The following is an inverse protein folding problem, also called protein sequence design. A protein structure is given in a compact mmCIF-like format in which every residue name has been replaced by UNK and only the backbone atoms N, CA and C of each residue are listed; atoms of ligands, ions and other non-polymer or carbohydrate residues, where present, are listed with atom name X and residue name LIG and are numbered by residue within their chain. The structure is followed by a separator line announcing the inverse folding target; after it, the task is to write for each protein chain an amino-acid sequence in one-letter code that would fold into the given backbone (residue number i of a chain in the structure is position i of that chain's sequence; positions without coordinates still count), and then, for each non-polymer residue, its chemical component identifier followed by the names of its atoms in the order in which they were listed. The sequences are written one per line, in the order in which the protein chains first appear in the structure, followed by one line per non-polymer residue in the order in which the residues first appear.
data_IF_981350321196
#
_entry.id   IF_981350321196
#
_cell.length_a   1.000
_cell.length_b   1.000
_cell.length_c   1.000
_cell.angle_alpha   90.00
_cell.angle_beta   90.00
_cell.angle_gamma   90.00
#
_symmetry.space_group_name_H-M   'P 1'
#
loop_
_entity.id
_entity.type
_entity.pdbx_description
1 polymer ?
#
# COMPACT_ATOMS: atom_id res chain seq x y z
N UNK A 1 -16.15 -20.26 -0.27
CA UNK A 1 -15.47 -19.98 -1.45
C UNK A 1 -16.93 -19.41 -2.45
N UNK A 2 -17.83 -19.96 -2.93
CA UNK A 2 -18.54 -19.77 -4.12
C UNK A 2 -19.62 -18.53 -3.05
N UNK A 3 -19.81 -18.43 -2.27
CA UNK A 3 -20.29 -17.28 -1.71
C UNK A 3 -19.98 -15.95 -1.22
N UNK A 4 -18.03 -15.99 -1.39
CA UNK A 4 -17.55 -14.68 -1.53
C UNK A 4 -17.04 -14.49 -2.81
N UNK A 5 -16.76 -15.56 -4.14
CA UNK A 5 -17.46 -14.93 -5.07
C UNK A 5 -18.47 -14.61 -5.82
N UNK A 6 -19.31 -14.86 -5.51
CA UNK A 6 -20.77 -14.45 -5.72
C UNK A 6 -21.49 -12.75 -5.18
N UNK A 7 -20.52 -12.31 -3.86
CA UNK A 7 -20.31 -11.28 -3.20
C UNK A 7 -19.67 -10.46 -4.04
N UNK A 8 -18.45 -10.92 -4.22
CA UNK A 8 -17.78 -9.99 -5.44
C UNK A 8 -17.91 -9.33 -6.64
N UNK A 9 -18.80 -10.42 -7.22
CA UNK A 9 -19.45 -9.72 -8.66
C UNK A 9 -20.34 -8.64 -8.34
N UNK A 10 -20.56 -8.43 -7.26
CA UNK A 10 -21.99 -7.17 -6.54
C UNK A 10 -21.53 -6.20 -6.07
N UNK A 11 -20.58 -5.79 -5.71
CA UNK A 11 -19.36 -4.83 -4.80
C UNK A 11 -18.69 -4.30 -5.58
N UNK A 12 -18.96 -3.51 -6.68
CA UNK A 12 -18.15 -2.21 -7.22
C UNK A 12 -17.72 -1.39 -6.53
N UNK A 13 -16.90 -0.78 -6.09
CA UNK A 13 -16.33 0.54 -5.52
C UNK A 13 -15.53 1.42 -6.72
N UNK A 14 -16.28 2.15 -7.21
CA UNK A 14 -15.55 3.26 -7.97
C UNK A 14 -14.98 3.87 -7.73
N UNK A 15 -13.14 4.43 -8.49
CA UNK A 15 -12.58 5.50 -7.92
C UNK A 15 -13.28 7.08 -8.27
N UNK A 16 -13.31 7.32 -6.54
CA UNK A 16 -13.42 8.72 -6.79
C UNK A 16 -12.68 9.76 -7.74
N UNK A 17 -11.46 9.50 -7.75
CA UNK A 17 -10.51 10.08 -8.91
C UNK A 17 -10.02 9.17 -9.86
N UNK A 18 -9.62 9.29 -10.95
CA UNK A 18 -9.49 8.69 -12.36
C UNK A 18 -7.82 9.04 -12.61
N UNK A 19 -7.13 7.87 -12.12
CA UNK A 19 -6.00 7.63 -12.51
C UNK A 19 -5.62 6.64 -13.78
N UNK A 20 -5.25 7.01 -14.89
CA UNK A 20 -4.86 6.20 -15.55
C UNK A 20 -3.50 5.47 -15.82
N UNK A 21 -2.63 5.79 -14.92
CA UNK A 21 -2.15 5.04 -14.34
C UNK A 21 -2.15 3.92 -13.98
N UNK A 22 -0.90 2.82 -14.41
CA UNK A 22 -1.71 1.06 -13.37
C UNK A 22 0.00 0.54 -12.80
N UNK A 23 1.18 1.48 -13.66
CA UNK A 23 2.43 1.04 -12.42
C UNK A 23 3.55 2.67 -12.17
N UNK A 24 3.99 2.88 -11.50
CA UNK A 24 4.74 3.44 -10.85
C UNK A 24 5.76 3.45 -10.03
N UNK A 25 6.81 4.45 -10.55
CA UNK A 25 8.67 4.20 -10.44
C UNK A 25 8.59 4.95 -9.02
N UNK A 26 9.96 4.46 -8.28
CA UNK A 26 10.08 4.83 -6.99
C UNK A 26 10.03 6.52 -6.83
N UNK A 27 10.62 6.83 -8.01
CA UNK A 27 9.76 8.54 -7.96
C UNK A 27 8.21 9.09 -7.35
N UNK A 28 7.86 8.88 -8.40
CA UNK A 28 6.46 9.09 -7.77
C UNK A 28 5.74 7.89 -6.68
N UNK A 29 6.82 7.09 -6.07
CA UNK A 29 6.71 6.86 -4.85
C UNK A 29 6.90 7.73 -3.92
N UNK A 30 8.10 8.69 -4.18
CA UNK A 30 8.33 9.71 -3.21
C UNK A 30 7.50 11.12 -3.38
N UNK A 31 7.02 11.17 -4.14
CA UNK A 31 5.78 12.47 -4.03
C UNK A 31 5.18 11.79 -3.47
N UNK A 32 4.52 10.65 -3.14
CA UNK A 32 3.71 10.74 -1.88
C UNK A 32 3.96 10.45 -0.97
N UNK A 33 5.50 10.21 -0.52
CA UNK A 33 5.96 10.58 0.88
C UNK A 33 6.47 11.78 1.25
N UNK A 34 6.13 12.93 -0.05
CA UNK A 34 6.91 14.26 0.04
C UNK A 34 5.15 14.58 0.41
N UNK A 35 4.12 14.01 0.42
CA UNK A 35 2.70 14.53 0.47
C UNK A 35 2.17 15.42 -1.01
N UNK A 36 2.75 14.76 -2.05
CA UNK A 36 2.08 15.30 -3.45
C UNK A 36 1.51 14.38 -4.13
N UNK A 37 0.51 13.65 -3.88
CA UNK A 37 -0.58 13.08 -4.73
C UNK A 37 -0.62 13.43 -5.75
N UNK A 38 -0.72 14.36 -6.43
CA UNK A 38 -1.05 15.17 -7.55
C UNK A 38 0.60 14.89 -8.73
N UNK A 39 1.57 14.58 -7.90
CA UNK A 39 3.30 14.30 -8.69
C UNK A 39 3.16 12.81 -8.90
N UNK A 40 2.75 12.50 -8.32
CA UNK A 40 2.18 11.02 -8.79
C UNK A 40 1.21 10.18 -9.45
N UNK A 41 0.11 10.58 -9.27
CA UNK A 41 -1.29 10.36 -10.07
C UNK A 41 -2.02 10.99 -10.81
N UNK A 42 -1.40 12.60 -11.01
CA UNK A 42 -2.05 13.88 -12.02
C UNK A 42 -2.85 15.01 -11.36
N UNK A 43 -3.12 15.73 -12.03
CA UNK A 43 -3.62 16.82 -11.71
C UNK A 43 -4.69 16.95 -10.65
N UNK A 44 -5.43 15.89 -10.89
CA UNK A 44 -6.89 16.17 -10.23
C UNK A 44 -6.87 15.16 -8.80
N UNK A 45 -5.66 15.08 -8.34
CA UNK A 45 -5.14 14.67 -6.78
C UNK A 45 -4.78 15.75 -6.16
N UNK A 46 -4.39 16.96 -6.94
CA UNK A 46 -4.10 18.07 -6.04
C UNK A 46 -4.99 18.35 -4.75
N UNK A 47 -4.77 17.72 -3.61
CA UNK A 47 -5.25 18.12 -2.28
C UNK A 47 -5.31 19.69 -1.89
N UNK A 48 -4.85 20.52 -2.23
CA UNK A 48 -4.83 21.87 -1.81
C UNK A 48 -4.18 21.84 -0.45
N UNK A 49 -3.80 21.42 0.16
CA UNK A 49 -3.09 21.55 1.58
C UNK A 49 -4.29 20.74 2.72
N UNK A 50 -5.35 20.30 1.88
CA UNK A 50 -5.87 19.87 2.86
C UNK A 50 -5.83 18.64 3.69
N UNK A 51 -4.86 18.14 3.57
CA UNK A 51 -4.37 16.65 4.15
C UNK A 51 -2.94 16.35 3.94
N UNK A 52 -2.47 17.39 5.02
CA UNK A 52 -0.85 17.19 4.94
C UNK A 52 -0.41 15.78 5.12
N UNK A 53 -0.67 15.66 6.16
CA UNK A 53 -0.41 14.30 7.09
C UNK A 53 -0.65 12.62 6.41
N UNK A 54 -1.44 13.01 5.06
CA UNK A 54 -1.80 11.58 4.30
C UNK A 54 -0.40 11.37 3.22
N UNK A 55 0.62 10.68 4.03
CA UNK A 55 1.88 10.79 3.85
C UNK A 55 2.40 9.51 3.39
N UNK A 56 2.53 8.60 2.35
CA UNK A 56 3.87 7.41 2.51
C UNK A 56 4.82 7.81 3.47
N UNK A 57 5.41 6.32 3.72
CA UNK A 57 6.65 6.31 4.44
C UNK A 57 7.99 7.15 3.91
N UNK A 58 8.87 7.48 4.70
CA UNK A 58 9.52 8.31 4.10
C UNK A 58 10.91 7.65 3.43
N UNK A 59 11.85 8.11 2.25
CA UNK A 59 12.43 7.36 1.47
C UNK A 59 13.38 6.08 2.21
N UNK A 60 13.80 6.38 3.39
CA UNK A 60 14.58 5.65 3.87
C UNK A 60 13.96 4.56 4.32
N UNK A 61 12.69 4.39 4.51
CA UNK A 61 11.55 3.23 5.32
C UNK A 61 10.69 3.00 3.95
N UNK A 62 11.00 3.44 3.11
CA UNK A 62 9.98 2.81 1.85
C UNK A 62 10.22 1.85 1.73
N UNK A 63 9.23 0.88 2.10
CA UNK A 63 9.43 -0.93 1.58
C UNK A 63 9.46 -1.14 0.43
N UNK A 64 9.11 -0.30 -1.05
CA UNK A 64 8.45 -0.48 -2.21
C UNK A 64 9.50 0.56 -2.92
N UNK A 65 9.92 -0.15 -4.09
CA UNK A 65 10.22 0.67 -5.36
C UNK A 65 10.28 1.02 -6.32
N UNK A 66 9.03 0.05 -7.15
CA UNK A 66 8.16 0.04 -7.90
C UNK A 66 6.96 -0.84 -7.68
N UNK A 67 5.38 0.28 -8.45
CA UNK A 67 4.26 -0.58 -8.27
C UNK A 67 4.21 -1.05 -9.60
N UNK A 68 3.94 -2.33 -9.83
CA UNK A 68 3.89 -3.22 -11.05
C UNK A 68 2.78 -3.50 -11.32
N UNK A 69 1.34 -2.84 -10.43
CA UNK A 69 0.39 -2.55 -11.06
C UNK A 69 -0.89 -2.41 -9.97
N UNK A 70 -2.34 -1.93 -10.25
CA UNK A 70 -3.01 -1.15 -9.52
C UNK A 70 -4.06 -1.42 -10.29
N UNK A 71 -4.68 -2.55 -9.93
CA UNK A 71 -6.12 -2.85 -10.40
C UNK A 71 -7.06 -2.37 -9.98
N UNK A 72 -7.98 -1.81 -9.72
CA UNK A 72 -9.21 -0.90 -8.56
C UNK A 72 -10.40 -1.69 -8.69
N UNK A 73 -10.43 -2.60 -9.51
CA UNK A 73 -11.52 -3.77 -9.50
C UNK A 73 -11.25 -5.15 -9.66
N UNK A 74 -9.92 -5.47 -9.85
CA UNK A 74 -9.00 -7.04 -9.62
C UNK A 74 -9.25 -7.46 -8.27
N UNK A 75 -8.59 -8.63 -8.67
CA UNK A 75 -8.36 -9.65 -7.47
C UNK A 75 -9.82 -10.55 -6.98
N UNK A 76 -9.36 -11.31 -6.30
CA UNK A 76 -10.75 -12.15 -5.76
C UNK A 76 -11.85 -11.48 -5.22
N UNK A 77 -11.63 -10.56 -4.46
CA UNK A 77 -13.21 -9.80 -3.65
C UNK A 77 -13.63 -8.47 -5.12
N UNK A 78 -12.96 -8.27 -6.36
CA UNK A 78 -13.74 -7.64 -7.15
C UNK A 78 -13.54 -5.73 -6.20
N UNK A 79 -12.66 -5.77 -5.35
CA UNK A 79 -12.29 -4.41 -4.76
C UNK A 79 -11.11 -3.73 -5.32
N UNK A 80 -9.75 -5.37 -5.97
CA UNK A 80 -8.90 -3.96 -6.41
C UNK A 80 -7.37 -5.33 -5.78
N UNK A 81 -6.52 -4.79 -6.35
CA UNK A 81 -5.16 -5.07 -5.60
C UNK A 81 -4.26 -4.32 -6.49
N UNK A 82 -3.24 -4.29 -5.48
CA UNK A 82 -2.36 -3.67 -5.79
C UNK A 82 -0.80 -4.72 -6.02
N UNK A 83 0.61 -4.71 -6.79
CA UNK A 83 1.75 -5.32 -6.83
C UNK A 83 2.87 -4.45 -6.96
N UNK A 84 3.89 -4.83 -6.03
CA UNK A 84 5.03 -3.74 -5.67
C UNK A 84 5.80 -4.35 -5.40
N UNK A 85 7.11 -4.18 -5.78
CA UNK A 85 8.56 -4.80 -5.90
C UNK A 85 9.44 -3.98 -5.13
N UNK A 86 10.18 -4.21 -4.25
CA UNK A 86 11.39 -3.71 -3.68
C UNK A 86 12.43 -4.80 -3.60
N UNK A 87 13.52 -4.12 -4.36
CA UNK A 87 14.77 -4.73 -4.61
C UNK A 87 15.35 -5.06 -2.96
N UNK A 88 16.27 -5.73 -3.02
CA UNK A 88 17.09 -5.54 -1.86
C UNK A 88 18.48 -6.03 -2.08
N UNK A 89 19.78 -5.18 -1.40
CA UNK A 89 20.88 -5.08 -1.01
C UNK A 89 21.45 -5.23 0.12
N UNK A 90 22.57 -6.32 0.17
CA UNK A 90 22.93 -7.25 1.26
C UNK A 90 23.49 -5.73 2.05
N UNK A 91 23.88 -4.99 2.13
CA UNK A 91 23.90 -3.29 2.89
C UNK A 91 22.93 -2.97 3.45
N UNK A 92 21.57 -3.33 2.93
CA UNK A 92 20.34 -3.03 3.44
C UNK A 92 20.10 -2.75 5.28
N UNK A 93 20.07 -1.26 5.50
CA UNK A 93 19.29 -1.07 7.11
C UNK A 93 19.12 -1.88 8.20
N UNK A 94 17.80 -2.74 7.29
CA UNK A 94 17.19 -3.74 8.34
C UNK A 94 18.34 -5.02 8.62
N UNK A 95 19.04 -5.70 7.45
CA UNK A 95 20.00 -6.91 7.35
C UNK A 95 20.34 -6.96 9.21
N UNK A 96 21.85 -5.88 8.92
CA UNK A 96 22.44 -5.82 10.53
C UNK A 96 21.75 -5.09 12.04
N UNK A 97 20.52 -4.92 11.05
CA UNK A 97 19.52 -4.39 13.00
C UNK A 97 18.85 -6.17 13.15
N UNK A 98 18.58 -7.25 12.42
CA UNK A 98 17.64 -8.34 12.50
C UNK A 98 18.07 -9.92 12.02
N UNK A 99 18.77 -10.72 12.06
CA UNK A 99 19.64 -10.30 13.78
C UNK A 99 21.04 -10.31 13.49
N UNK A 100 21.57 -10.10 15.00
CA UNK A 100 22.94 -10.42 14.75
C UNK A 100 23.94 -11.77 14.86
N UNK A 101 24.38 -11.45 13.43
CA UNK A 101 25.41 -13.02 12.97
C UNK A 101 24.20 -13.56 12.18
N UNK A 102 22.85 -13.22 11.87
CA UNK A 102 21.84 -14.52 11.52
C UNK A 102 20.77 -13.00 10.74
N UNK A 103 21.32 -12.18 9.34
CA UNK A 103 20.40 -11.46 9.42
C UNK A 103 19.44 -12.14 8.32
N UNK A 104 18.00 -11.62 8.45
CA UNK A 104 17.09 -11.76 8.53
C UNK A 104 16.08 -10.35 8.26
N UNK A 105 14.95 -10.39 7.09
CA UNK A 105 13.91 -9.30 6.95
C UNK A 105 12.84 -9.64 7.96
N UNK A 106 12.84 -8.68 8.89
CA UNK A 106 12.13 -8.75 10.19
C UNK A 106 10.27 -8.87 9.19
N UNK A 107 9.28 -9.69 9.74
CA UNK A 107 8.30 -10.06 9.13
C UNK A 107 7.21 -8.81 9.37
N UNK A 108 7.16 -7.85 10.38
CA UNK A 108 6.75 -6.50 11.02
C UNK A 108 7.58 -5.65 9.74
N UNK A 109 8.15 -5.44 9.05
CA UNK A 109 8.97 -5.15 7.89
C UNK A 109 8.06 -5.30 6.62
N UNK A 110 8.29 -6.63 6.63
CA UNK A 110 7.10 -6.77 5.26
C UNK A 110 5.68 -6.81 5.52
N UNK A 111 5.06 -6.93 6.76
CA UNK A 111 3.84 -6.55 7.11
C UNK A 111 3.86 -4.79 6.46
N UNK A 112 5.06 -3.75 7.05
CA UNK A 112 4.86 -2.74 7.08
C UNK A 112 4.46 -2.69 5.22
N UNK A 113 5.11 -2.84 4.49
CA UNK A 113 5.39 -2.82 3.10
C UNK A 113 3.89 -3.08 2.56
N UNK A 114 3.33 -3.91 3.05
CA UNK A 114 1.91 -4.26 3.05
C UNK A 114 0.83 -2.68 3.37
N UNK A 115 0.94 -2.74 4.71
CA UNK A 115 0.31 -1.33 5.20
C UNK A 115 0.59 -0.03 3.88
N UNK A 116 1.80 0.14 3.51
CA UNK A 116 2.28 1.33 2.75
C UNK A 116 1.56 1.46 1.22
N UNK A 117 1.77 -0.14 0.99
CA UNK A 117 0.83 -0.18 -0.42
C UNK A 117 -0.63 0.07 -0.38
N UNK A 118 -1.31 -1.02 0.78
CA UNK A 118 -2.64 -0.44 0.56
C UNK A 118 -2.87 1.30 1.21
N UNK A 119 -2.14 1.99 1.96
CA UNK A 119 -2.28 3.03 1.90
C UNK A 119 -1.98 3.90 0.73
N UNK A 120 -1.17 3.80 -0.20
CA UNK A 120 -1.17 4.02 -1.52
C UNK A 120 -2.06 4.05 -2.11
N UNK A 121 -2.71 2.50 -2.21
CA UNK A 121 -3.58 2.37 -2.96
C UNK A 121 -5.18 3.02 -2.16
N UNK A 122 -5.42 3.21 -1.29
CA UNK A 122 -6.79 4.19 -0.52
C UNK A 122 -6.48 5.46 -1.52
N UNK A 123 -5.56 6.15 -1.72
CA UNK A 123 -5.18 7.62 -2.18
C UNK A 123 -4.86 7.40 -3.66
N UNK A 124 -5.13 6.17 -4.38
CA UNK A 124 -5.41 5.94 -5.51
C UNK A 124 -6.73 5.85 -6.02
N UNK A 125 -7.02 5.43 -5.21
CA UNK A 125 -8.61 5.77 -5.35
C UNK A 125 -9.61 6.83 -4.93
N UNK A 126 -8.79 8.11 -4.57
CA UNK A 126 -9.12 8.96 -4.41
C UNK A 126 -9.97 9.08 -2.80
N UNK A 127 -9.67 8.58 -1.92
CA UNK A 127 -10.70 8.07 -0.74
C UNK A 127 -10.10 9.57 -0.05
N UNK A 128 -9.00 10.45 0.01
CA UNK A 128 -8.57 11.41 0.47
C UNK A 128 -9.44 12.72 0.46
N UNK A 129 -9.97 12.69 -1.05
CA UNK A 129 -11.46 13.66 -1.31
C UNK A 129 -12.49 13.79 -0.03
N UNK A 130 -12.66 12.93 0.60
CA UNK A 130 -13.42 12.64 1.83
C UNK A 130 -13.19 13.07 3.12
N UNK A 131 -11.96 13.66 3.30
CA UNK A 131 -11.83 13.56 4.96
C UNK A 131 -10.79 14.96 4.06
N UNK A 132 -10.69 15.69 5.60
CA UNK A 132 -9.64 16.77 5.97
C UNK A 132 -9.14 16.65 7.06
N UNK A 133 -7.88 17.12 7.58
CA UNK A 133 -6.98 16.76 8.19
C UNK A 133 -6.41 15.68 8.42
N UNK A 134 -7.12 14.20 7.75
CA UNK A 134 -6.41 12.94 7.83
C UNK A 134 -4.90 12.78 8.33
N UNK A 135 -5.01 11.56 9.04
CA UNK A 135 -4.24 10.63 8.89
C UNK A 135 -4.45 9.31 8.84
N UNK A 136 -2.95 8.66 8.77
CA UNK A 136 -3.44 7.21 8.24
C UNK A 136 -3.47 6.37 9.73
N UNK A 137 -4.42 5.99 10.14
CA UNK A 137 -4.65 5.01 10.68
C UNK A 137 -4.90 3.40 11.27
N UNK A 138 -4.46 2.57 11.90
CA UNK A 138 -5.26 1.62 11.98
C UNK A 138 -6.44 1.50 12.61
N UNK A 139 -7.45 0.33 12.13
CA UNK A 139 -8.79 0.04 12.36
C UNK A 139 -8.61 -0.36 13.40
N UNK A 140 -9.14 0.75 14.75
CA UNK A 140 -9.24 0.37 16.12
C UNK A 140 -9.83 -1.58 16.28
N UNK A 141 -9.35 -2.20 17.58
CA UNK A 141 -10.13 -3.19 17.66
C UNK A 141 -9.80 -4.40 16.66
N UNK A 142 -9.10 -4.04 15.18
CA UNK A 142 -8.84 -4.86 14.18
C UNK A 142 -7.53 -5.27 14.59
N UNK A 143 -7.21 -6.95 14.59
CA UNK A 143 -6.02 -7.56 14.62
C UNK A 143 -5.21 -7.41 13.36
N UNK A 144 -4.20 -7.18 13.25
CA UNK A 144 -3.39 -7.48 12.48
C UNK A 144 -2.46 -8.59 12.58
N UNK A 145 -3.23 -10.01 11.30
CA UNK A 145 -2.47 -11.17 11.37
C UNK A 145 -1.42 -11.37 10.21
N UNK A 146 -0.14 -11.38 11.12
CA UNK A 146 1.33 -11.86 10.43
C UNK A 146 1.54 -13.44 10.33
N UNK A 147 1.83 -13.68 9.49
CA UNK A 147 2.42 -15.05 9.31
C UNK A 147 3.48 -15.46 8.28
N UNK A 148 4.83 -15.74 8.63
CA UNK A 148 6.11 -15.66 8.66
C UNK A 148 6.06 -17.37 7.94
N UNK A 149 6.51 -17.95 6.74
CA UNK A 149 6.40 -19.22 6.13
C UNK A 149 7.73 -18.76 5.31
N UNK A 150 8.82 -18.13 5.36
CA UNK A 150 10.19 -18.21 4.78
C UNK A 150 10.97 -17.36 5.16
N UNK A 151 12.07 -16.87 4.82
CA UNK A 151 13.34 -15.78 5.56
C UNK A 151 13.80 -15.26 4.20
N UNK A 152 13.50 -13.96 4.11
CA UNK A 152 14.50 -12.73 3.14
C UNK A 152 15.88 -12.42 3.88
N UNK A 153 16.64 -12.96 2.85
CA UNK A 153 18.31 -13.10 4.11
C UNK A 153 18.95 -12.32 2.32
N UNK A 154 20.10 -11.41 2.95
CA UNK A 154 21.03 -10.65 2.49
C UNK A 154 21.51 -11.65 0.79
N UNK A 155 20.83 -12.04 0.19
CA UNK A 155 21.32 -12.52 -0.88
C UNK A 155 20.01 -12.97 -2.08
N UNK A 156 18.88 -12.79 -1.58
CA UNK A 156 17.98 -12.53 -2.49
C UNK A 156 17.49 -11.07 -3.37
N UNK A 157 17.27 -11.43 -4.11
CA UNK A 157 17.77 -10.04 -5.60
C UNK A 157 16.33 -9.20 -5.10
N UNK A 158 15.02 -9.25 -4.50
CA UNK A 158 14.00 -8.84 -4.61
C UNK A 158 13.06 -9.69 -3.74
N UNK A 159 12.02 -8.54 -2.96
CA UNK A 159 10.56 -9.04 -2.57
C UNK A 159 9.93 -8.70 -3.44
N UNK A 160 8.40 -9.31 -3.57
CA UNK A 160 7.14 -8.89 -4.13
C UNK A 160 6.31 -8.64 -3.26
N UNK A 161 5.48 -7.84 -3.39
CA UNK A 161 4.01 -7.10 -2.45
C UNK A 161 3.53 -7.78 -3.28
N UNK A 162 1.99 -8.60 -3.03
CA UNK A 162 0.60 -8.55 -3.45
C UNK A 162 -0.16 -8.06 -1.87
N UNK A 163 -0.69 -7.24 -2.53
CA UNK A 163 -2.05 -6.64 -1.41
C UNK A 163 -3.40 -6.75 -2.39
N UNK A 164 -4.35 -7.08 -1.69
CA UNK A 164 -5.73 -7.65 -2.11
C UNK A 164 -6.83 -7.35 -1.68
N UNK A 165 -7.77 -6.11 -1.86
CA UNK A 165 -8.93 -5.55 -0.98
C UNK A 165 -9.59 -6.49 -0.83
N UNK A 166 -10.40 -6.41 0.59
CA UNK A 166 -11.28 -7.60 0.71
C UNK A 166 -12.38 -6.70 1.34
N UNK A 167 -12.48 -5.36 1.94
CA UNK A 167 -13.48 -4.43 1.80
C UNK A 167 -12.96 -2.97 1.68
N UNK A 168 -13.96 -2.04 1.69
CA UNK A 168 -14.00 -0.47 1.58
C UNK A 168 -15.31 -0.35 2.17
N UNK A 169 -14.98 0.63 3.30
CA UNK A 169 -16.05 1.08 3.84
C UNK A 169 -15.93 2.73 3.72
N UNK A 170 -16.94 3.61 3.78
CA UNK A 170 -17.01 4.89 4.15
C UNK A 170 -17.16 5.44 5.40
N UNK A 171 -18.50 4.45 5.90
CA UNK A 171 -18.61 4.98 7.46
C UNK A 171 -17.69 4.54 8.62
N UNK A 172 -17.47 4.97 9.97
CA UNK A 172 -17.93 6.74 9.91
C UNK A 172 -16.72 7.03 9.45
N UNK A 173 -15.28 7.02 8.57
CA UNK A 173 -14.45 7.72 8.17
C UNK A 173 -13.72 6.21 6.81
N UNK A 174 -13.58 6.49 5.32
CA UNK A 174 -13.17 5.89 5.28
C UNK A 174 -11.94 4.61 5.32
N UNK A 175 -11.92 3.76 5.12
CA UNK A 175 -11.07 2.59 5.51
C UNK A 175 -11.33 1.17 4.46
N UNK A 176 -10.10 0.65 4.36
CA UNK A 176 -9.79 -0.73 4.09
C UNK A 176 -9.61 -1.75 4.33
N UNK A 177 -9.64 -3.39 4.29
CA UNK A 177 -8.97 -4.00 5.11
C UNK A 177 -8.65 -4.67 3.46
N UNK A 178 -7.24 -5.39 3.94
CA UNK A 178 -7.01 -6.34 2.91
C UNK A 178 -6.19 -7.52 3.49
#
# INVERSE_FOLDING_TARGET
ELELKEKADKIKFPPLLHCTKTTFTRQELLEISAGNPAGCFGPEYNQQGKNPSLKNAPDQFLMSDRIMSVEPHGGPYGLGYIVAEKDLAPDDWYFPCHFKDDPVLAGSLMAEGCVQLLQFFLLHLGLQTLVEDATFQPIHGLPQIVRCRGQVIPGDPKITYRVEIKEIGLEPHPYAIA
#
